data_IF_880891983615
#
_entry.id   IF_880891983615
#
_cell.length_a   1.000
_cell.length_b   1.000
_cell.length_c   1.000
_cell.angle_alpha   90.00
_cell.angle_beta   90.00
_cell.angle_gamma   90.00
#
_symmetry.space_group_name_H-M   'P 1'
#
loop_
_entity.id
_entity.type
_entity.pdbx_description
1 polymer ?
#
# COMPACT_ATOMS: atom_id res chain seq x y z
N UNK A 1 -4.33 -21.18 2.01
CA UNK A 1 -4.23 -19.70 2.92
C UNK A 1 -4.70 -20.14 4.29
N UNK A 2 -5.14 -21.67 4.69
CA UNK A 2 -5.59 -21.70 5.81
C UNK A 2 -4.16 -21.61 6.75
N UNK A 3 -2.92 -21.59 6.67
CA UNK A 3 -1.93 -21.96 7.22
C UNK A 3 -1.67 -20.44 8.23
N UNK A 4 -2.19 -19.09 7.46
CA UNK A 4 -1.90 -17.53 7.80
C UNK A 4 -2.75 -17.10 8.40
N UNK A 5 -4.24 -18.06 8.40
CA UNK A 5 -5.42 -17.38 9.35
C UNK A 5 -6.09 -17.45 10.75
N UNK A 6 -5.04 -17.74 11.65
CA UNK A 6 -4.57 -17.94 12.50
C UNK A 6 -3.77 -16.80 12.96
N UNK A 7 -2.88 -16.34 11.97
CA UNK A 7 -1.71 -14.89 12.34
C UNK A 7 -2.33 -13.43 12.22
N UNK A 8 -3.65 -13.65 11.21
CA UNK A 8 -3.96 -12.05 10.55
C UNK A 8 -5.23 -12.04 11.14
N UNK A 9 -5.36 -10.66 12.64
CA UNK A 9 -6.69 -10.36 12.40
C UNK A 9 -7.38 -10.07 11.43
N UNK A 10 -8.27 -10.25 10.56
CA UNK A 10 -8.74 -10.36 9.22
C UNK A 10 -9.71 -8.92 9.25
N UNK A 11 -9.86 -9.07 10.93
CA UNK A 11 -11.20 -7.77 10.70
C UNK A 11 -10.25 -6.36 10.69
N UNK A 12 -9.27 -6.25 11.53
CA UNK A 12 -8.29 -5.42 11.62
C UNK A 12 -7.35 -5.12 10.04
N UNK A 13 -6.92 -5.79 9.18
CA UNK A 13 -6.69 -5.47 8.27
C UNK A 13 -7.24 -5.66 7.14
N UNK A 14 -8.51 -5.65 6.90
CA UNK A 14 -9.67 -5.45 5.98
C UNK A 14 -10.13 -3.86 6.13
N UNK A 15 -9.95 -3.67 7.95
CA UNK A 15 -10.58 -2.59 7.65
C UNK A 15 -9.28 -0.98 7.13
N UNK A 16 -8.39 -1.90 8.04
CA UNK A 16 -6.84 -0.86 7.06
C UNK A 16 -6.78 -0.92 5.48
N UNK A 17 -6.83 -1.72 5.20
CA UNK A 17 -7.04 -1.94 3.53
C UNK A 17 -7.86 -0.89 3.15
N UNK A 18 -9.26 -1.37 4.01
CA UNK A 18 -10.39 -0.29 3.01
C UNK A 18 -10.18 1.24 3.76
N UNK A 19 -9.80 1.52 4.53
CA UNK A 19 -9.42 2.99 4.97
C UNK A 19 -8.07 3.46 4.60
N UNK A 20 -7.03 2.63 3.92
CA UNK A 20 -6.11 3.42 2.92
C UNK A 20 -6.19 3.43 1.88
N UNK A 21 -7.42 2.52 1.20
CA UNK A 21 -7.87 2.97 0.02
C UNK A 21 -8.57 4.11 -0.15
N UNK A 22 -9.40 4.23 0.78
CA UNK A 22 -10.26 5.49 0.79
C UNK A 22 -9.20 6.88 0.89
N UNK A 23 -7.95 6.89 1.57
CA UNK A 23 -7.57 8.07 2.28
C UNK A 23 -6.83 8.42 0.42
N UNK A 24 -6.00 7.22 -0.17
CA UNK A 24 -5.64 7.29 -1.27
C UNK A 24 -6.10 7.78 -2.20
N UNK A 25 -7.62 6.98 -2.74
CA UNK A 25 -8.59 8.06 -3.61
C UNK A 25 -8.87 9.34 -3.52
N UNK A 26 -8.95 9.52 -2.07
CA UNK A 26 -9.13 11.28 -2.14
C UNK A 26 -7.57 11.97 -1.88
N UNK A 27 -7.05 11.62 -1.77
CA UNK A 27 -5.64 12.02 -1.70
C UNK A 27 -5.05 12.31 -2.95
N UNK A 28 -5.37 11.03 -4.30
CA UNK A 28 -5.06 11.32 -5.46
C UNK A 28 -5.95 12.25 -6.28
N UNK A 29 -7.27 12.26 -6.21
CA UNK A 29 -8.27 13.16 -7.09
C UNK A 29 -7.94 14.21 -6.17
N UNK A 30 -7.67 14.77 -4.55
CA UNK A 30 -7.79 16.01 -4.77
C UNK A 30 -6.15 16.90 -4.71
N UNK A 31 -5.26 16.07 -4.84
CA UNK A 31 -4.29 16.61 -4.53
C UNK A 31 -2.89 16.13 -5.91
N UNK A 32 -2.86 14.79 -6.05
CA UNK A 32 -2.35 14.01 -7.12
C UNK A 32 -2.92 14.74 -8.42
N UNK A 33 -3.92 14.48 -8.80
CA UNK A 33 -4.70 15.08 -9.94
C UNK A 33 -4.35 16.70 -10.11
N UNK A 34 -4.79 17.19 -8.96
CA UNK A 34 -5.12 18.54 -8.98
C UNK A 34 -3.99 19.43 -9.25
N UNK A 35 -2.88 19.05 -8.44
CA UNK A 35 -1.44 19.80 -8.91
C UNK A 35 -0.80 19.05 -9.56
N UNK A 36 -1.03 17.96 -10.42
CA UNK A 36 -0.03 17.11 -11.31
C UNK A 36 1.38 16.72 -10.81
N UNK A 37 0.99 16.36 -9.75
CA UNK A 37 2.49 16.41 -9.65
C UNK A 37 2.82 15.10 -9.95
N UNK A 38 2.13 14.21 -10.40
CA UNK A 38 3.17 12.75 -10.68
C UNK A 38 3.06 12.60 -12.06
N UNK A 39 2.71 13.95 -13.47
CA UNK A 39 2.67 13.74 -14.89
C UNK A 39 2.19 12.47 -14.92
N UNK A 40 1.28 11.89 -14.91
CA UNK A 40 1.10 10.34 -15.16
C UNK A 40 0.82 10.02 -16.43
N UNK A 41 1.69 9.26 -17.39
CA UNK A 41 1.86 9.07 -18.52
C UNK A 41 1.49 7.70 -18.98
N UNK A 42 0.40 7.36 -19.70
CA UNK A 42 -0.47 6.70 -20.31
C UNK A 42 0.68 5.19 -20.82
N UNK A 43 1.59 5.42 -21.37
CA UNK A 43 2.28 4.35 -21.73
C UNK A 43 3.30 3.46 -20.75
N UNK A 44 3.65 4.23 -19.52
CA UNK A 44 4.18 3.07 -18.98
C UNK A 44 3.16 2.38 -17.74
N UNK A 45 1.56 2.78 -17.72
CA UNK A 45 0.91 2.54 -17.32
C UNK A 45 0.01 1.36 -17.36
N UNK A 46 -0.53 0.27 -16.57
CA UNK A 46 -1.08 -0.83 -16.80
C UNK A 46 -2.45 -0.82 -17.66
N UNK A 47 -2.62 0.69 -17.87
CA UNK A 47 -4.16 0.74 -18.73
C UNK A 47 -5.25 0.78 -18.34
N UNK A 48 -5.28 1.10 -17.25
CA UNK A 48 -6.52 1.17 -16.19
C UNK A 48 -7.18 2.35 -15.88
N UNK A 49 -7.63 3.14 -16.75
CA UNK A 49 -8.06 4.27 -16.33
C UNK A 49 -9.38 4.58 -15.69
N UNK A 50 -9.55 5.37 -14.38
CA UNK A 50 -10.78 5.88 -14.53
C UNK A 50 -11.55 7.36 -14.69
N UNK A 51 -12.14 7.10 -16.17
CA UNK A 51 -12.74 8.32 -16.89
C UNK A 51 -13.28 9.33 -15.90
N UNK A 52 -13.79 9.36 -14.83
CA UNK A 52 -14.71 10.21 -14.16
C UNK A 52 -13.90 11.00 -13.08
N UNK A 53 -12.76 10.91 -12.87
CA UNK A 53 -11.59 11.53 -12.04
C UNK A 53 -10.58 12.09 -13.42
N UNK A 54 -10.50 12.17 -14.07
CA UNK A 54 -9.47 13.00 -15.61
C UNK A 54 -8.41 11.68 -15.50
N UNK A 55 -9.08 10.52 -16.14
CA UNK A 55 -8.17 9.11 -16.26
C UNK A 55 -7.56 8.87 -15.38
N UNK A 56 -7.75 8.95 -14.16
CA UNK A 56 -7.04 8.35 -12.95
C UNK A 56 -6.79 7.25 -13.02
N UNK A 57 -5.04 6.94 -13.10
CA UNK A 57 -4.79 5.42 -13.15
C UNK A 57 -5.34 4.86 -12.12
N UNK A 58 -5.47 3.51 -12.44
CA UNK A 58 -5.88 2.74 -10.88
C UNK A 58 -4.57 2.25 -10.50
N UNK A 59 -3.93 2.33 -11.06
CA UNK A 59 -2.09 2.09 -10.13
C UNK A 59 -1.88 2.96 -9.16
N UNK A 60 -1.79 4.32 -9.41
CA UNK A 60 -1.58 5.62 -8.43
C UNK A 60 -2.29 5.00 -7.10
N UNK A 61 -4.05 4.55 -7.40
CA UNK A 61 -4.24 4.20 -5.74
C UNK A 61 -3.64 2.96 -5.27
N UNK A 62 -3.89 1.97 -5.97
CA UNK A 62 -3.61 0.93 -5.44
C UNK A 62 -2.28 0.54 -4.90
N UNK A 63 -0.82 1.45 -5.56
CA UNK A 63 0.70 1.41 -5.08
C UNK A 63 0.40 1.80 -3.64
N UNK A 64 -0.39 2.24 -3.06
CA UNK A 64 -0.36 2.40 -1.47
C UNK A 64 -0.29 1.44 -0.54
N UNK A 65 -1.25 0.30 -1.16
CA UNK A 65 -0.91 -1.33 -0.64
C UNK A 65 0.24 -1.61 -1.32
N UNK A 66 0.98 -1.74 -2.16
CA UNK A 66 2.50 -1.89 -2.26
C UNK A 66 2.93 -1.70 -1.26
N UNK A 67 3.39 -0.19 -1.07
CA UNK A 67 3.74 0.89 0.20
C UNK A 67 3.80 0.54 1.47
N UNK A 68 2.23 0.15 2.25
CA UNK A 68 1.89 -0.42 2.96
C UNK A 68 2.59 -2.20 3.44
N UNK A 69 2.52 -2.91 2.25
CA UNK A 69 3.02 -4.21 2.55
C UNK A 69 4.16 -3.91 2.67
N UNK A 70 5.01 -3.52 1.45
CA UNK A 70 6.35 -3.33 1.73
C UNK A 70 7.12 -2.80 3.46
N UNK A 71 6.40 -1.96 3.88
CA UNK A 71 6.82 -1.04 4.84
C UNK A 71 6.87 -2.10 6.29
N UNK A 72 5.63 -3.15 6.07
CA UNK A 72 5.22 -4.29 7.42
C UNK A 72 6.21 -5.53 6.72
N UNK A 73 7.00 -5.81 5.60
CA UNK A 73 7.82 -6.83 5.34
C UNK A 73 8.88 -6.31 5.91
N UNK A 74 9.50 -5.17 5.50
CA UNK A 74 10.56 -4.40 5.62
C UNK A 74 10.96 -3.89 7.55
N UNK A 75 9.93 -3.84 8.45
CA UNK A 75 9.91 -3.97 9.34
C UNK A 75 10.04 -5.29 9.99
N UNK A 76 9.29 -6.28 9.86
CA UNK A 76 9.45 -7.74 10.18
C UNK A 76 10.69 -8.12 9.80
N UNK A 77 11.39 -8.33 8.22
CA UNK A 77 12.41 -8.48 8.47
C UNK A 77 14.16 -7.85 9.03
N UNK A 78 13.71 -6.43 9.54
CA UNK A 78 14.68 -5.41 10.58
C UNK A 78 14.54 -6.38 11.95
N UNK A 79 13.32 -6.23 12.01
CA UNK A 79 13.40 -6.86 13.53
C UNK A 79 13.19 -8.46 13.74
N UNK A 80 13.49 -9.12 13.15
CA UNK A 80 14.20 -10.62 12.70
C UNK A 80 15.67 -10.67 12.96
N UNK A 81 16.30 -9.55 11.91
CA UNK A 81 17.73 -9.31 12.18
C UNK A 81 18.14 -8.32 13.31
N UNK A 82 17.49 -7.84 13.88
CA UNK A 82 17.63 -7.59 15.19
C UNK A 82 17.57 -8.34 16.10
N UNK A 83 16.70 -9.40 16.38
CA UNK A 83 16.77 -10.32 17.07
C UNK A 83 17.37 -11.63 17.17
N UNK A 84 18.10 -11.64 16.00
CA UNK A 84 19.00 -12.65 15.88
C UNK A 84 20.54 -12.15 15.92
N UNK A 85 20.50 -10.64 16.01
CA UNK A 85 22.09 -10.39 16.74
C UNK A 85 21.98 -9.82 18.28
N UNK A 86 21.23 -10.39 18.90
CA UNK A 86 20.76 -10.32 19.94
C UNK A 86 21.26 -12.23 21.07
N UNK A 87 22.00 -12.63 20.86
CA UNK A 87 21.84 -13.98 21.17
C UNK A 87 22.56 -12.85 22.45
N UNK A 88 22.46 -14.18 23.72
CA UNK A 88 22.91 -13.69 24.86
C UNK A 88 23.26 -12.74 25.88
N UNK A 89 21.53 -11.97 26.15
CA UNK A 89 21.74 -10.93 27.18
C UNK A 89 20.94 -11.90 28.30
N UNK A 90 21.09 -12.60 28.85
CA UNK A 90 21.24 -13.66 30.42
C UNK A 90 22.15 -14.00 30.80
#
# INVERSE_FOLDING_TARGET
>A
MKAVAPFVNWRAFSFTLVTTLLISIIYEVTLGVAAQWWGYQREPMLGIFISAWHDLPMEAVTLWFAAVFMTVLVFEAIKIHLLKRAPDRE
#
